data_IF_091141383986
#
_entry.id   IF_091141383986
#
_cell.length_a   1.000
_cell.length_b   1.000
_cell.length_c   1.000
_cell.angle_alpha   90.00
_cell.angle_beta   90.00
_cell.angle_gamma   90.00
#
_symmetry.space_group_name_H-M   'P 1'
#
loop_
_entity.id
_entity.type
_entity.pdbx_description
1 polymer ?
#
# COMPACT_ATOMS: atom_id res chain seq x y z
N UNK A 1 -1.10 23.18 -20.24
CA UNK A 1 -2.29 22.19 -20.05
C UNK A 1 -2.88 22.63 -18.63
N UNK A 2 -4.01 22.39 -18.56
CA UNK A 2 -4.65 23.16 -17.77
C UNK A 2 -4.72 21.60 -16.62
N UNK A 3 -5.16 21.85 -15.00
CA UNK A 3 -5.20 20.98 -14.31
C UNK A 3 -6.33 20.08 -14.69
N UNK A 4 -7.42 19.91 -15.11
CA UNK A 4 -8.19 18.90 -14.77
C UNK A 4 -7.86 17.83 -15.93
N UNK A 5 -7.35 18.40 -17.58
CA UNK A 5 -6.73 17.72 -18.52
C UNK A 5 -5.84 16.54 -17.97
N UNK A 6 -4.43 16.72 -16.75
CA UNK A 6 -3.41 16.15 -16.54
C UNK A 6 -4.17 15.25 -15.40
N UNK A 7 -5.44 15.53 -14.65
CA UNK A 7 -6.36 14.30 -13.96
C UNK A 7 -6.93 13.16 -14.84
N UNK A 8 -7.67 14.28 -15.71
CA UNK A 8 -8.25 12.80 -16.82
C UNK A 8 -7.87 12.21 -17.65
N UNK A 9 -6.43 12.30 -17.80
CA UNK A 9 -5.49 11.50 -18.54
C UNK A 9 -5.11 10.41 -17.50
N UNK A 10 -5.10 10.64 -16.04
CA UNK A 10 -4.88 9.02 -15.02
C UNK A 10 -5.33 8.00 -15.18
N UNK A 11 -5.36 6.88 -14.95
CA UNK A 11 -5.69 5.54 -14.78
C UNK A 11 -6.30 5.84 -13.87
N UNK A 12 -7.37 4.63 -13.27
CA UNK A 12 -8.24 4.27 -12.13
C UNK A 12 -7.06 4.14 -11.05
N UNK A 13 -5.77 4.06 -11.07
CA UNK A 13 -5.03 3.28 -10.16
C UNK A 13 -4.72 4.73 -9.76
N UNK A 14 -3.80 5.65 -10.56
CA UNK A 14 -3.68 6.72 -10.08
C UNK A 14 -4.12 7.90 -9.68
N UNK A 15 -5.62 7.59 -9.94
CA UNK A 15 -6.76 8.66 -9.36
C UNK A 15 -6.97 7.89 -8.05
N UNK A 16 -7.26 7.00 -7.24
CA UNK A 16 -7.36 5.79 -6.38
C UNK A 16 -6.03 6.77 -5.52
N UNK A 17 -5.09 6.56 -5.89
CA UNK A 17 -3.27 6.54 -5.24
C UNK A 17 -3.62 8.03 -4.66
N UNK A 18 -4.31 8.60 -5.60
CA UNK A 18 -4.63 10.45 -4.81
C UNK A 18 -5.32 10.81 -3.88
N UNK A 19 -6.50 9.66 -4.05
CA UNK A 19 -7.51 9.25 -2.87
C UNK A 19 -6.57 8.75 -1.82
N UNK A 20 -5.95 8.35 -1.99
CA UNK A 20 -5.23 7.19 -0.20
C UNK A 20 -4.55 7.85 -0.10
N UNK A 21 -4.15 8.89 -0.49
CA UNK A 21 -2.89 10.31 -0.27
C UNK A 21 -3.32 11.70 0.01
N UNK A 22 -4.98 11.83 0.30
CA UNK A 22 -5.02 13.19 0.21
C UNK A 22 -4.43 14.21 0.57
N UNK A 23 -3.82 14.05 1.48
CA UNK A 23 -3.41 14.65 2.32
C UNK A 23 -2.03 15.43 1.60
N UNK A 24 -1.63 14.62 1.06
CA UNK A 24 -0.26 14.97 -0.12
C UNK A 24 -0.88 15.55 -1.13
N UNK A 25 -2.03 16.13 -1.40
CA UNK A 25 -2.76 16.86 -2.50
C UNK A 25 -3.00 18.44 -2.26
N UNK A 26 -3.44 18.93 -3.17
CA UNK A 26 -4.35 20.33 -3.26
C UNK A 26 -5.59 19.70 -2.95
N UNK A 27 -6.78 20.13 -2.07
CA UNK A 27 -8.09 20.06 -2.16
C UNK A 27 -8.67 19.69 -3.76
N UNK A 28 -8.38 20.65 -4.54
CA UNK A 28 -8.85 20.74 -5.64
C UNK A 28 -8.59 19.54 -6.50
N UNK A 29 -7.15 18.79 -6.40
CA UNK A 29 -6.58 17.42 -6.91
C UNK A 29 -7.26 16.44 -6.30
N UNK A 30 -7.79 16.11 -5.29
CA UNK A 30 -8.65 14.87 -4.63
C UNK A 30 -9.72 15.22 -5.28
N UNK A 31 -10.67 16.38 -5.06
CA UNK A 31 -11.71 16.93 -5.65
C UNK A 31 -12.30 16.41 -7.48
N UNK A 32 -11.69 16.61 -7.95
CA UNK A 32 -11.35 16.27 -9.36
C UNK A 32 -11.06 14.67 -9.79
N UNK A 33 -10.42 14.19 -8.94
CA UNK A 33 -10.26 13.11 -9.28
C UNK A 33 -11.65 11.94 -8.46
N UNK A 34 -12.35 12.54 -7.56
CA UNK A 34 -13.14 12.06 -7.23
C UNK A 34 -14.47 12.03 -8.29
N UNK A 35 -14.30 13.47 -8.99
CA UNK A 35 -15.03 13.46 -9.91
C UNK A 35 -14.91 12.37 -11.21
N UNK A 36 -13.39 12.61 -11.34
CA UNK A 36 -13.19 11.48 -12.39
C UNK A 36 -14.04 10.09 -12.17
N UNK A 37 -13.03 9.29 -11.40
CA UNK A 37 -14.07 8.52 -10.71
C UNK A 37 -14.83 7.94 -10.94
N UNK A 38 -16.13 8.50 -10.45
CA UNK A 38 -17.19 8.66 -10.79
C UNK A 38 -18.11 8.72 -11.97
N UNK A 39 -17.25 9.63 -12.30
CA UNK A 39 -17.90 9.43 -13.90
C UNK A 39 -17.42 8.50 -14.79
N UNK A 40 -16.12 7.65 -14.53
CA UNK A 40 -16.14 6.31 -15.09
C UNK A 40 -16.76 4.79 -14.49
N UNK A 41 -18.08 5.70 -13.78
CA UNK A 41 -18.72 4.38 -13.15
C UNK A 41 -17.91 3.11 -12.96
N UNK A 42 -16.71 3.19 -11.42
CA UNK A 42 -16.27 2.56 -11.16
C UNK A 42 -16.80 1.39 -10.10
N UNK A 43 -17.22 0.41 -10.15
CA UNK A 43 -18.12 -0.04 -8.66
C UNK A 43 -17.46 0.00 -7.75
N UNK A 44 -17.64 0.19 -5.93
CA UNK A 44 -17.36 -0.03 -5.06
C UNK A 44 -16.18 -0.76 -4.45
N UNK A 45 -16.88 -2.32 -5.32
CA UNK A 45 -15.52 -3.68 -5.21
C UNK A 45 -14.18 -3.05 -6.32
N UNK A 46 -14.65 -3.10 -7.13
CA UNK A 46 -13.42 -2.91 -8.24
C UNK A 46 -12.35 -1.78 -7.55
N UNK A 47 -12.83 -0.29 -7.00
CA UNK A 47 -12.15 0.53 -6.31
C UNK A 47 -11.68 -0.42 -5.09
N UNK A 48 -12.14 -1.14 -4.43
CA UNK A 48 -11.54 -1.60 -2.94
C UNK A 48 -10.45 -2.92 -3.29
N UNK A 49 -10.49 -3.03 -4.27
CA UNK A 49 -9.56 -4.09 -5.17
C UNK A 49 -8.30 -3.11 -5.51
N UNK A 50 -8.49 -2.25 -5.93
CA UNK A 50 -7.50 -0.91 -6.37
C UNK A 50 -6.65 -0.56 -5.16
N UNK A 51 -7.73 -0.26 -4.29
CA UNK A 51 -7.42 -0.25 -2.89
C UNK A 51 -6.13 -0.99 -2.30
N UNK A 52 -6.67 -2.09 -2.25
CA UNK A 52 -5.96 -3.38 -1.97
C UNK A 52 -4.36 -3.15 -2.54
N UNK A 53 -4.12 -3.30 -3.74
CA UNK A 53 -3.46 -3.66 -4.27
C UNK A 53 -2.41 -2.32 -4.07
N UNK A 54 -2.93 -0.76 -4.04
CA UNK A 54 -2.12 0.17 -3.63
C UNK A 54 -1.47 -0.05 -1.68
N UNK A 55 -2.29 -0.67 -1.39
CA UNK A 55 -1.65 -1.00 0.67
C UNK A 55 -0.61 -2.14 0.11
N UNK A 56 -0.94 -3.13 -0.70
CA UNK A 56 -0.13 -4.31 -1.08
C UNK A 56 1.33 -3.79 -1.62
N UNK A 57 1.59 -2.28 -2.36
CA UNK A 57 2.82 -2.19 -2.62
C UNK A 57 3.19 -1.43 -1.44
N UNK A 58 2.43 -0.71 -0.78
CA UNK A 58 2.96 0.26 0.12
C UNK A 58 3.53 -0.59 1.24
N UNK A 59 3.29 -1.87 1.68
CA UNK A 59 3.80 -2.98 2.35
C UNK A 59 4.85 -3.29 2.07
N UNK A 60 5.18 -3.61 0.27
CA UNK A 60 6.20 -4.25 0.00
C UNK A 60 7.68 -3.11 -0.06
N UNK A 61 7.14 -1.85 -0.29
CA UNK A 61 8.02 -0.74 0.03
C UNK A 61 8.51 -0.82 1.05
N UNK A 62 7.70 -1.02 2.04
CA UNK A 62 7.73 -0.39 3.99
C UNK A 62 9.16 -1.52 3.64
N UNK A 63 8.54 -2.83 3.27
CA UNK A 63 9.55 -4.45 3.48
C UNK A 63 10.79 -4.10 3.02
N UNK A 64 11.18 -3.82 2.05
CA UNK A 64 12.46 -3.51 1.23
C UNK A 64 12.91 -2.50 2.16
N UNK A 65 12.48 -1.71 2.71
CA UNK A 65 13.59 -0.67 4.12
C UNK A 65 13.51 -1.51 5.38
N UNK A 66 13.00 -2.35 5.56
CA UNK A 66 13.04 -2.57 6.87
C UNK A 66 13.98 -3.59 7.11
N UNK A 67 14.62 -3.24 8.67
CA UNK A 67 15.66 -3.83 8.85
C UNK A 67 15.19 -4.33 10.41
N UNK A 68 15.43 -5.38 10.63
CA UNK A 68 15.28 -5.89 12.09
C UNK A 68 15.46 -5.34 13.33
N UNK A 69 16.69 -5.14 12.99
CA UNK A 69 17.57 -4.23 13.60
C UNK A 69 17.64 -3.08 13.88
N UNK A 70 16.53 -2.18 13.41
CA UNK A 70 16.48 -0.97 13.27
C UNK A 70 15.04 -0.59 13.86
N UNK A 71 14.32 -1.55 14.24
CA UNK A 71 13.24 -0.68 14.95
C UNK A 71 11.86 -1.47 14.65
N UNK A 72 10.80 -1.08 14.51
CA UNK A 72 9.61 -1.18 14.63
C UNK A 72 8.75 -1.12 13.07
N UNK A 73 8.45 -2.19 12.37
CA UNK A 73 7.52 -2.08 11.35
C UNK A 73 6.46 -1.02 11.54
N UNK A 74 6.60 -0.14 10.41
CA UNK A 74 4.82 0.61 10.90
C UNK A 74 4.42 0.11 9.75
N UNK A 75 2.89 -0.41 9.92
CA UNK A 75 1.61 -1.04 9.01
C UNK A 75 1.55 0.73 8.21
N UNK A 76 1.64 0.42 6.79
CA UNK A 76 0.59 1.60 6.42
C UNK A 76 -1.04 1.87 7.07
N UNK A 77 -1.29 2.88 6.56
CA UNK A 77 -2.25 3.46 6.75
C UNK A 77 -3.64 3.56 5.72
N UNK A 78 -4.75 3.27 4.89
CA UNK A 78 -5.52 3.20 3.94
C UNK A 78 -6.78 3.72 4.92
N UNK A 79 -7.15 4.90 3.75
CA UNK A 79 -9.03 5.73 3.67
C UNK A 79 -9.45 4.65 3.38
N UNK A 80 -9.40 3.85 2.72
CA UNK A 80 -10.67 2.74 1.95
C UNK A 80 -10.54 1.41 2.86
N UNK A 81 -9.56 1.16 3.48
CA UNK A 81 -10.13 0.10 3.79
C UNK A 81 -9.60 -0.24 5.36
N UNK A 82 -9.96 -1.25 5.80
CA UNK A 82 -10.37 -1.47 7.66
C UNK A 82 -9.00 -1.72 8.12
N UNK A 83 -8.53 -1.38 9.06
CA UNK A 83 -7.02 -1.58 9.85
C UNK A 83 -6.98 -3.04 9.92
N UNK A 84 -8.03 -4.01 10.20
CA UNK A 84 -8.11 -5.65 9.99
C UNK A 84 -8.09 -5.67 8.56
N UNK A 85 -8.24 -5.12 7.33
CA UNK A 85 -7.50 -5.79 6.32
C UNK A 85 -6.09 -5.13 5.49
N UNK A 86 -5.96 -4.23 6.57
CA UNK A 86 -4.62 -3.73 6.16
C UNK A 86 -3.43 -5.03 6.93
N UNK A 87 -4.35 -5.18 8.15
CA UNK A 87 -3.12 -6.23 8.80
C UNK A 87 -3.20 -7.39 8.53
N UNK A 88 -4.13 -7.80 7.69
CA UNK A 88 -4.33 -9.42 6.77
C UNK A 88 -2.94 -9.31 5.86
N UNK A 89 -2.98 -7.87 4.62
CA UNK A 89 -2.35 -8.18 3.80
C UNK A 89 -1.65 -7.27 4.18
N UNK A 90 -0.73 -7.16 5.15
CA UNK A 90 0.72 -6.84 5.85
C UNK A 90 0.97 -8.25 6.04
N UNK A 91 0.41 -9.05 7.16
CA UNK A 91 0.83 -10.39 7.51
C UNK A 91 1.07 -11.05 6.30
N UNK A 92 0.03 -11.46 5.09
CA UNK A 92 0.36 -11.92 3.87
C UNK A 92 1.39 -11.48 3.10
N UNK A 93 2.03 -10.12 3.15
CA UNK A 93 3.34 -10.36 2.28
C UNK A 93 4.26 -9.77 3.23
N UNK A 94 4.07 -9.76 4.50
CA UNK A 94 5.74 -10.18 5.62
C UNK A 94 6.11 -11.78 5.60
N UNK A 95 4.95 -12.42 6.01
CA UNK A 95 4.94 -13.95 5.45
C UNK A 95 6.02 -14.35 4.47
N UNK A 96 5.20 -13.74 2.78
CA UNK A 96 5.63 -13.71 1.69
C UNK A 96 7.54 -13.19 1.97
N UNK A 97 7.64 -12.19 2.29
CA UNK A 97 9.06 -11.39 2.45
C UNK A 97 10.18 -12.15 3.35
N UNK A 98 9.37 -13.32 4.24
CA UNK A 98 10.58 -13.80 5.11
C UNK A 98 10.32 -15.13 4.32
N UNK A 99 9.76 -16.02 3.53
CA UNK A 99 10.25 -16.63 3.02
C UNK A 99 11.39 -16.45 1.91
N UNK A 100 10.97 -16.28 1.14
CA UNK A 100 11.64 -15.27 0.17
C UNK A 100 13.38 -14.64 0.67
N UNK A 101 13.39 -14.25 2.09
CA UNK A 101 14.78 -14.01 2.76
C UNK A 101 15.34 -15.36 3.15
N UNK A 102 14.67 -16.36 3.61
CA UNK A 102 15.17 -18.01 4.05
C UNK A 102 15.90 -18.55 2.69
N UNK A 103 14.91 -18.61 1.64
CA UNK A 103 15.42 -18.73 0.11
C UNK A 103 16.62 -18.68 0.15
N UNK A 104 17.28 -16.96 0.19
CA UNK A 104 18.58 -16.61 -0.15
C UNK A 104 19.82 -17.37 0.56
N UNK A 105 19.53 -18.19 2.13
CA UNK A 105 20.96 -18.98 2.42
C UNK A 105 21.60 -18.60 3.57
N UNK A 106 20.97 -16.86 3.92
CA UNK A 106 21.64 -16.26 4.96
C UNK A 106 21.11 -16.50 6.43
N UNK A 107 21.03 -17.74 6.87
CA UNK A 107 20.44 -18.06 8.51
C UNK A 107 21.02 -16.80 9.69
N UNK A 108 20.69 -15.79 9.19
CA UNK A 108 20.31 -14.62 10.18
C UNK A 108 19.45 -15.11 11.35
N UNK A 109 18.45 -15.51 10.72
CA UNK A 109 17.15 -15.62 11.49
C UNK A 109 17.42 -17.07 12.60
N UNK A 110 17.62 -17.83 12.20
CA UNK A 110 17.74 -18.85 12.99
C UNK A 110 18.66 -18.72 14.80
N UNK A 111 19.37 -17.63 14.58
CA UNK A 111 20.64 -17.39 15.72
C UNK A 111 19.43 -16.11 16.32
N UNK A 112 18.49 -15.48 15.92
CA UNK A 112 17.80 -14.98 16.38
C UNK A 112 16.43 -15.31 17.31
N UNK A 113 16.19 -16.20 17.33
CA UNK A 113 15.23 -16.94 17.62
C UNK A 113 15.59 -18.33 18.24
N UNK A 114 16.61 -18.87 18.03
CA UNK A 114 17.50 -19.76 19.05
C UNK A 114 18.08 -19.30 20.44
N UNK A 115 17.95 -18.20 20.61
CA UNK A 115 18.24 -17.66 22.33
C UNK A 115 17.13 -17.39 23.29
N UNK A 116 16.27 -17.92 22.64
CA UNK A 116 15.13 -18.47 23.55
C UNK A 116 14.50 -19.48 23.45
N UNK A 117 15.12 -20.38 24.34
CA UNK A 117 14.85 -21.83 24.96
C UNK A 117 15.48 -23.15 24.14
#
# INVERSE_FOLDING_TARGET
MSFEKKIASKTDFELAEILENRENYVPQFVEFAEFELSNRSISVEEFKEIAKQLVIQKVKEALKSYSPLKGKFNIPSSHFLTEEEVLAITKVEFEAWLERKEDFGFDVWKYAVGAIA
#
